data_IF_068555380017
#
_entry.id   IF_068555380017
#
_cell.length_a   1.000
_cell.length_b   1.000
_cell.length_c   1.000
_cell.angle_alpha   90.00
_cell.angle_beta   90.00
_cell.angle_gamma   90.00
#
_symmetry.space_group_name_H-M   'P 1'
#
loop_
_entity.id
_entity.type
_entity.pdbx_description
1 polymer ?
#
# COMPACT_ATOMS: atom_id res chain seq x y z
N UNK A 1 -0.25 5.26 19.81
CA UNK A 1 -1.14 4.46 18.81
C UNK A 1 -0.51 3.16 18.78
N UNK A 2 -1.38 2.31 19.07
CA UNK A 2 -1.22 0.51 19.01
C UNK A 2 -1.21 0.87 17.33
N UNK A 3 0.13 0.29 16.67
CA UNK A 3 0.31 -0.48 15.22
C UNK A 3 -1.25 -1.31 14.82
N UNK A 4 -1.98 -0.90 14.15
CA UNK A 4 -2.89 -1.35 14.00
C UNK A 4 -3.09 -1.48 12.38
N UNK A 5 -3.82 -2.44 11.21
CA UNK A 5 -3.16 -3.06 9.76
C UNK A 5 -4.13 -1.85 9.22
N UNK A 6 -4.87 -0.77 9.72
CA UNK A 6 -5.69 -0.25 8.94
C UNK A 6 -5.25 0.92 8.29
N UNK A 7 -3.92 0.88 7.88
CA UNK A 7 -3.26 1.24 6.78
C UNK A 7 -3.33 0.95 5.59
N UNK A 8 -3.75 -0.58 5.48
CA UNK A 8 -4.29 -1.52 4.08
C UNK A 8 -5.23 -1.17 3.86
N UNK A 9 -6.85 -0.59 4.64
CA UNK A 9 -7.61 -0.04 4.45
C UNK A 9 -7.97 1.25 3.06
N UNK A 10 -6.80 2.04 3.18
CA UNK A 10 -6.40 2.71 2.21
C UNK A 10 -6.32 2.16 0.66
N UNK A 11 -5.73 1.16 0.76
CA UNK A 11 -5.20 0.86 -0.46
C UNK A 11 -6.24 0.13 -1.39
N UNK A 12 -7.15 -0.79 -0.68
CA UNK A 12 -8.17 -0.93 -2.02
C UNK A 12 -9.17 0.08 -2.72
N UNK A 13 -9.46 0.88 -1.97
CA UNK A 13 -10.55 2.02 -2.35
C UNK A 13 -9.63 3.06 -3.03
N UNK A 14 -8.51 3.28 -2.71
CA UNK A 14 -7.11 4.36 -3.90
C UNK A 14 -7.06 3.09 -5.15
N UNK A 15 -6.84 1.77 -5.16
CA UNK A 15 -6.22 0.92 -6.06
C UNK A 15 -7.84 1.12 -7.16
N UNK A 16 -8.75 1.08 -6.33
CA UNK A 16 -10.36 0.89 -7.44
C UNK A 16 -10.28 2.69 -8.01
N UNK A 17 -10.36 3.32 -7.40
CA UNK A 17 -10.09 4.60 -8.05
C UNK A 17 -9.19 5.06 -9.27
N UNK A 18 -7.87 4.92 -9.37
CA UNK A 18 -6.70 4.31 -9.86
C UNK A 18 -7.18 3.32 -11.41
N UNK A 19 -8.07 2.62 -11.18
CA UNK A 19 -8.59 2.05 -12.07
C UNK A 19 -9.57 2.96 -12.99
N UNK A 20 -10.95 3.46 -11.71
CA UNK A 20 -11.69 4.17 -12.67
C UNK A 20 -10.87 5.54 -13.41
N UNK A 21 -9.29 6.10 -12.93
CA UNK A 21 -9.17 6.74 -13.78
C UNK A 21 -8.43 6.51 -14.78
N UNK A 22 -7.79 5.58 -15.14
CA UNK A 22 -7.73 4.44 -16.38
C UNK A 22 -8.44 4.28 -17.47
N UNK A 23 -9.75 3.85 -16.84
CA UNK A 23 -10.60 3.80 -17.85
C UNK A 23 -11.03 5.26 -18.33
N UNK A 24 -11.40 6.03 -17.41
CA UNK A 24 -11.69 7.65 -18.00
C UNK A 24 -10.44 8.08 -18.82
N UNK A 25 -8.90 8.08 -18.84
CA UNK A 25 -8.15 8.22 -19.44
C UNK A 25 -7.82 7.72 -20.64
N UNK A 26 -8.63 6.12 -20.76
CA UNK A 26 -8.89 5.55 -22.09
C UNK A 26 -10.12 5.72 -23.23
N UNK A 27 -11.05 5.90 -22.40
CA UNK A 27 -12.64 6.34 -22.70
C UNK A 27 -12.50 8.00 -23.71
N UNK A 28 -11.62 8.30 -23.04
CA UNK A 28 -11.73 10.27 -23.50
C UNK A 28 -10.38 10.13 -23.95
N UNK A 29 -9.74 9.28 -24.48
CA UNK A 29 -8.16 9.43 -25.40
C UNK A 29 -7.27 10.31 -24.97
N UNK A 30 -7.52 10.45 -23.78
CA UNK A 30 -6.54 11.77 -23.22
C UNK A 30 -5.12 11.25 -22.80
N UNK A 31 -4.33 11.44 -22.90
CA UNK A 31 -2.88 11.16 -22.54
C UNK A 31 -2.89 12.29 -21.08
N UNK A 32 -3.54 13.76 -21.00
CA UNK A 32 -3.00 14.02 -19.74
C UNK A 32 -3.79 13.05 -18.73
N UNK A 33 -4.61 12.37 -18.97
CA UNK A 33 -5.36 11.68 -17.79
C UNK A 33 -4.75 10.45 -17.27
N UNK A 34 -4.49 9.52 -19.12
CA UNK A 34 -3.33 8.41 -18.38
C UNK A 34 -2.12 8.76 -17.75
N UNK A 35 -1.30 9.99 -17.71
CA UNK A 35 -0.42 9.93 -17.13
C UNK A 35 -0.45 10.72 -15.87
N UNK A 36 -1.71 11.32 -15.35
CA UNK A 36 -2.27 11.24 -14.11
C UNK A 36 -2.17 9.93 -13.25
N UNK A 37 -3.30 8.89 -14.19
CA UNK A 37 -3.38 7.55 -13.79
C UNK A 37 -2.06 7.06 -13.40
N UNK A 38 -0.99 7.22 -14.62
CA UNK A 38 0.69 6.41 -14.44
C UNK A 38 1.05 7.22 -12.76
N UNK A 39 0.62 8.20 -12.64
CA UNK A 39 1.15 8.28 -11.54
C UNK A 39 0.75 8.29 -10.33
N UNK A 40 -0.58 8.13 -10.13
CA UNK A 40 -1.47 7.19 -8.94
C UNK A 40 -0.82 5.75 -8.69
N UNK A 41 -1.33 5.30 -9.97
CA UNK A 41 -0.23 3.67 -9.46
C UNK A 41 1.42 3.98 -8.96
N UNK A 42 2.15 4.84 -9.51
CA UNK A 42 3.34 4.93 -8.81
C UNK A 42 3.23 5.36 -7.29
N UNK A 43 2.57 6.63 -7.22
CA UNK A 43 2.47 6.61 -5.47
C UNK A 43 1.71 5.23 -4.73
N UNK A 44 0.66 4.62 -5.16
CA UNK A 44 0.27 3.37 -4.40
C UNK A 44 1.08 2.13 -4.55
N UNK A 45 2.02 1.52 -5.60
CA UNK A 45 3.10 0.81 -5.25
C UNK A 45 4.16 1.40 -4.27
N UNK A 46 4.30 2.59 -3.67
CA UNK A 46 5.56 3.30 -3.17
C UNK A 46 4.65 3.11 -1.19
N UNK A 47 3.65 3.59 -1.38
CA UNK A 47 2.74 3.09 -0.25
C UNK A 47 2.49 1.94 0.04
N UNK A 48 2.06 0.58 -0.57
CA UNK A 48 1.92 -0.73 -0.68
C UNK A 48 3.99 -0.76 -0.14
N UNK A 49 5.02 -0.63 -0.44
CA UNK A 49 6.11 -1.32 -0.39
C UNK A 49 6.58 -0.98 1.20
N UNK A 50 6.40 0.39 1.27
CA UNK A 50 6.02 0.99 2.88
C UNK A 50 5.15 0.09 3.62
N UNK A 51 4.28 -0.20 3.99
CA UNK A 51 3.25 -1.05 4.13
C UNK A 51 4.31 -2.20 4.51
N UNK A 52 4.73 -2.78 3.37
CA UNK A 52 4.80 -4.14 3.41
C UNK A 52 6.46 -4.46 4.45
N UNK A 53 7.07 -3.73 4.51
CA UNK A 53 8.42 -3.44 4.89
C UNK A 53 7.94 -3.24 6.50
N UNK A 54 6.97 -2.25 6.69
CA UNK A 54 7.00 -2.01 7.99
C UNK A 54 5.97 -3.26 8.98
N UNK A 55 5.11 -4.11 7.94
CA UNK A 55 5.00 -5.61 8.38
C UNK A 55 5.83 -6.38 8.80
N UNK A 56 6.90 -6.15 7.53
CA UNK A 56 7.95 -7.51 7.90
C UNK A 56 8.82 -6.98 9.20
N UNK A 57 9.07 -5.64 9.49
CA UNK A 57 9.96 -5.45 10.72
C UNK A 57 9.09 -5.70 11.73
N UNK A 58 7.46 -5.59 11.85
CA UNK A 58 7.13 -5.53 13.14
C UNK A 58 6.81 -7.32 13.49
N UNK A 59 6.75 -8.10 12.23
CA UNK A 59 6.86 -9.74 12.76
C UNK A 59 8.31 -10.17 13.12
N UNK A 60 9.22 -9.37 12.39
CA UNK A 60 10.81 -9.65 12.88
C UNK A 60 11.01 -9.56 14.25
N UNK A 61 10.39 -8.14 14.65
CA UNK A 61 10.36 -7.48 15.92
C UNK A 61 9.38 -8.90 17.37
N UNK A 62 8.37 -9.12 16.70
CA UNK A 62 7.67 -9.97 17.41
C UNK A 62 8.11 -11.07 17.84
N UNK A 63 8.97 -12.25 16.85
CA UNK A 63 10.05 -13.12 16.74
C UNK A 63 10.61 -13.15 17.43
N UNK A 64 11.63 -12.14 17.71
CA UNK A 64 12.71 -11.89 18.47
C UNK A 64 12.18 -12.01 19.65
N UNK A 65 11.30 -10.99 20.00
CA UNK A 65 10.68 -11.30 21.48
C UNK A 65 9.66 -12.13 22.34
N UNK A 66 9.74 -13.07 21.10
CA UNK A 66 8.95 -14.33 21.93
C UNK A 66 9.68 -15.54 22.50
N UNK A 67 10.84 -15.38 21.08
CA UNK A 67 12.44 -16.39 21.34
C UNK A 67 13.32 -15.93 23.14
N UNK A 68 13.05 -14.52 23.71
CA UNK A 68 13.47 -14.54 24.96
C UNK A 68 12.31 -14.84 25.80
N UNK A 69 11.27 -14.62 26.05
CA UNK A 69 10.55 -15.16 26.80
C UNK A 69 9.94 -16.74 27.21
N UNK A 70 10.62 -17.36 26.10
CA UNK A 70 10.85 -18.80 26.15
C UNK A 70 11.93 -19.52 26.59
N UNK A 71 12.73 -18.55 27.63
CA UNK A 71 14.10 -19.09 28.29
C UNK A 71 13.50 -18.50 29.44
N UNK A 72 13.04 -18.17 30.15
CA UNK A 72 12.97 -17.48 31.40
C UNK A 72 11.37 -18.03 32.07
#
# INVERSE_FOLDING_TARGET
>A
MRFNNSWWALIFPNVGFTLATVFIGQQLESNAIQWASTIMIIVLVVVWLLQLFNMGKAVFVSLFRDRTRALS
#
